data_IF_996898793690
#
_entry.id   IF_996898793690
#
_cell.length_a   1.000
_cell.length_b   1.000
_cell.length_c   1.000
_cell.angle_alpha   90.00
_cell.angle_beta   90.00
_cell.angle_gamma   90.00
#
_symmetry.space_group_name_H-M   'P 1'
#
loop_
_entity.id
_entity.type
_entity.pdbx_description
1 polymer ?
#
# COMPACT_ATOMS: atom_id res chain seq x y z
N UNK A 1 -1.23 -6.21 -12.65
CA UNK A 1 -0.32 -6.05 -10.81
C UNK A 1 -0.19 -6.34 -9.90
N UNK A 2 -1.73 -7.67 -9.87
CA UNK A 2 -1.87 -8.64 -9.07
C UNK A 2 -0.73 -9.88 -8.99
N UNK A 3 -0.66 -10.17 -10.16
CA UNK A 3 0.24 -11.28 -10.68
C UNK A 3 1.70 -10.90 -9.83
N UNK A 4 2.17 -9.76 -9.86
CA UNK A 4 3.73 -9.74 -9.10
C UNK A 4 4.23 -9.31 -7.78
N UNK A 5 2.86 -9.38 -6.84
CA UNK A 5 2.89 -9.20 -5.31
C UNK A 5 3.44 -10.35 -4.91
N UNK A 6 3.29 -11.77 -5.18
CA UNK A 6 3.81 -12.82 -4.57
C UNK A 6 2.86 -13.12 -2.92
N UNK A 7 2.93 -14.52 -2.86
CA UNK A 7 2.42 -14.45 -1.91
C UNK A 7 2.21 -13.29 -0.44
N UNK A 8 3.85 -12.62 0.21
CA UNK A 8 3.05 -11.73 0.91
C UNK A 8 2.60 -10.34 0.38
N UNK A 9 3.01 -9.93 -0.45
CA UNK A 9 2.05 -8.85 -1.03
C UNK A 9 0.91 -9.14 -1.11
N UNK A 10 0.12 -10.36 -1.37
CA UNK A 10 -1.48 -10.32 -1.49
C UNK A 10 -1.73 -10.56 0.26
N UNK A 11 -1.16 -11.33 1.25
CA UNK A 11 -1.38 -11.35 2.54
C UNK A 11 -1.32 -9.71 3.35
N UNK A 12 -0.25 -9.18 3.28
CA UNK A 12 -0.16 -7.77 3.23
C UNK A 12 -1.64 -7.06 2.62
N UNK A 13 -2.41 -6.98 1.44
CA UNK A 13 -3.32 -6.52 0.71
C UNK A 13 -4.41 -7.11 1.68
N UNK A 14 -4.38 -8.15 2.13
CA UNK A 14 -5.83 -8.46 2.60
C UNK A 14 -5.64 -8.16 4.42
N UNK A 15 -4.22 -7.98 4.93
CA UNK A 15 -4.51 -8.07 6.20
C UNK A 15 -4.88 -5.89 6.16
N UNK A 16 -4.45 -5.20 5.17
CA UNK A 16 -4.93 -4.17 4.84
C UNK A 16 -5.96 -3.82 4.84
N UNK A 17 -7.00 -4.41 3.66
CA UNK A 17 -8.02 -4.28 4.25
C UNK A 17 -9.14 -4.43 4.97
N UNK A 18 -8.35 -6.02 6.03
CA UNK A 18 -9.24 -6.28 6.94
C UNK A 18 -9.16 -4.97 7.85
N UNK A 19 -8.01 -3.88 8.33
CA UNK A 19 -7.59 -3.52 8.91
C UNK A 19 -8.30 -2.11 8.74
N UNK A 20 -8.26 -1.64 7.51
CA UNK A 20 -9.35 -0.63 6.88
C UNK A 20 -11.01 -0.96 7.28
N UNK A 21 -11.66 -1.72 7.18
CA UNK A 21 -12.55 -2.78 7.50
C UNK A 21 -13.23 -2.48 9.07
N UNK A 22 -12.04 -2.94 9.99
CA UNK A 22 -12.19 -3.10 10.90
C UNK A 22 -12.19 -1.16 11.61
N UNK A 23 -11.36 -0.54 11.07
CA UNK A 23 -11.40 0.78 11.38
C UNK A 23 -12.95 1.46 10.76
N UNK A 24 -13.72 1.17 9.92
CA UNK A 24 -14.77 1.84 9.45
C UNK A 24 -15.38 1.55 9.65
N UNK A 25 -15.66 -0.08 10.49
CA UNK A 25 -17.26 -0.32 11.52
C UNK A 25 -17.33 0.47 12.57
N UNK A 26 -15.95 1.74 13.37
CA UNK A 26 -16.24 2.87 14.40
C UNK A 26 -16.37 3.80 13.66
N UNK A 27 -15.72 4.27 13.04
CA UNK A 27 -15.69 5.53 12.47
C UNK A 27 -15.02 5.51 10.65
N UNK A 28 -16.37 6.17 9.49
CA UNK A 28 -15.85 5.88 8.15
C UNK A 28 -14.92 6.86 7.98
N UNK A 29 -15.30 7.88 8.46
CA UNK A 29 -14.03 9.44 8.35
C UNK A 29 -12.62 9.19 8.48
N UNK A 30 -12.26 8.41 9.47
CA UNK A 30 -11.06 7.71 10.15
C UNK A 30 -10.72 6.53 9.41
N UNK A 31 -11.34 5.86 8.95
CA UNK A 31 -10.54 4.94 7.60
C UNK A 31 -10.51 5.38 6.40
N UNK A 32 -11.22 6.22 6.01
CA UNK A 32 -11.18 7.06 4.97
C UNK A 32 -9.62 7.70 5.08
N UNK A 33 -9.62 8.42 5.97
CA UNK A 33 -8.07 9.02 6.68
C UNK A 33 -7.02 8.19 6.36
N UNK A 34 -7.29 6.60 7.54
CA UNK A 34 -6.25 5.98 7.29
C UNK A 34 -5.79 5.72 5.62
N UNK A 35 -6.80 5.06 5.09
CA UNK A 35 -6.80 4.58 3.52
C UNK A 35 -5.83 6.01 3.01
N UNK A 36 -6.09 6.73 2.95
CA UNK A 36 -5.52 8.15 2.14
C UNK A 36 -4.04 8.28 2.61
N UNK A 37 -4.20 7.68 4.08
CA UNK A 37 -2.51 8.26 4.37
C UNK A 37 -1.59 6.82 3.54
N UNK A 38 -2.32 5.24 3.82
CA UNK A 38 -1.76 4.25 3.24
C UNK A 38 -1.41 4.12 1.65
N UNK A 39 -2.58 4.63 0.71
CA UNK A 39 -2.26 5.22 -0.15
C UNK A 39 -0.77 5.72 -0.42
N UNK A 40 -0.94 6.90 0.18
CA UNK A 40 0.49 8.00 0.04
C UNK A 40 1.58 7.03 0.74
N UNK A 41 1.01 6.58 1.91
CA UNK A 41 2.67 5.80 1.73
C UNK A 41 3.31 4.87 0.71
N UNK A 42 2.56 4.24 -0.07
CA UNK A 42 2.76 3.35 -1.05
C UNK A 42 2.75 4.07 -2.32
N UNK A 43 2.56 5.88 -2.77
CA UNK A 43 3.07 6.00 -3.67
C UNK A 43 4.26 6.71 -3.76
N UNK A 44 4.92 6.97 -2.29
CA UNK A 44 6.05 7.56 -1.80
C UNK A 44 7.25 6.33 -2.04
N UNK A 45 6.76 5.13 -1.27
CA UNK A 45 7.70 3.53 -1.65
C UNK A 45 8.06 3.18 -2.91
N UNK A 46 6.87 3.35 -3.77
CA UNK A 46 6.76 3.21 -5.50
C UNK A 46 8.18 4.02 -6.08
N UNK A 47 7.81 5.83 -5.56
CA UNK A 47 8.74 6.64 -6.28
C UNK A 47 10.17 6.40 -5.53
N UNK A 48 10.41 5.65 -4.24
CA UNK A 48 12.09 5.61 -4.05
C UNK A 48 12.14 4.52 -4.70
N UNK A 49 11.59 3.36 -4.75
CA UNK A 49 12.05 2.16 -5.51
C UNK A 49 12.81 2.58 -7.37
N UNK A 50 11.24 3.20 -7.28
CA UNK A 50 11.96 3.44 -9.06
C UNK A 50 13.05 4.37 -9.38
N UNK A 51 13.47 5.44 -8.01
CA UNK A 51 14.17 6.32 -8.37
C UNK A 51 15.55 5.56 -7.93
N UNK A 52 15.55 4.49 -6.88
CA UNK A 52 16.78 3.88 -6.37
C UNK A 52 17.35 2.39 -7.72
N UNK A 53 16.02 2.00 -8.41
CA UNK A 53 16.26 1.09 -9.61
C UNK A 53 17.01 1.95 -10.59
N UNK A 54 16.70 2.95 -11.04
CA UNK A 54 17.01 4.02 -12.09
C UNK A 54 18.72 4.38 -11.36
N UNK A 55 19.11 4.94 -10.00
CA UNK A 55 20.26 5.06 -10.26
C UNK A 55 20.92 3.95 -10.70
N UNK A 56 20.86 2.30 -10.08
CA UNK A 56 21.35 1.12 -10.86
C UNK A 56 21.35 0.63 -11.91
N UNK A 57 20.90 1.61 -13.44
CA UNK A 57 20.83 1.14 -14.44
C UNK A 57 19.47 0.44 -14.80
N UNK A 58 19.06 0.02 -14.04
CA UNK A 58 17.69 -0.55 -14.46
C UNK A 58 16.29 -0.12 -15.05
N UNK A 59 16.49 0.87 -15.47
CA UNK A 59 15.79 1.51 -15.71
C UNK A 59 16.33 3.07 -16.66
#
# INVERSE_FOLDING_TARGET
MFRNLGAVGVVGLVLLLAGIALVAYESLLIAAGMALILAGLGLVVKSLISGMLQSFGMF
#
